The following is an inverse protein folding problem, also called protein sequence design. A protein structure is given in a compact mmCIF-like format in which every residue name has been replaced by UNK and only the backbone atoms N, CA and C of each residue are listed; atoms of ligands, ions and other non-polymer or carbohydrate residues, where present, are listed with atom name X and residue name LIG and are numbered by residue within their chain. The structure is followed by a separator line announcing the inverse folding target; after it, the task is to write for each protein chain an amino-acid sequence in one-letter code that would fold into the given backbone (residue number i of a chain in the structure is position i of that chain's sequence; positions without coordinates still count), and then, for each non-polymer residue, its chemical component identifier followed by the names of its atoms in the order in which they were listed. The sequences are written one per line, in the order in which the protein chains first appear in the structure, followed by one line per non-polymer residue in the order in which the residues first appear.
data_IF_975154337841
#
_entry.id   IF_975154337841
#
_cell.length_a   1.000
_cell.length_b   1.000
_cell.length_c   1.000
_cell.angle_alpha   90.00
_cell.angle_beta   90.00
_cell.angle_gamma   90.00
#
_symmetry.space_group_name_H-M   'P 1'
#
loop_
_entity.id
_entity.type
_entity.pdbx_description
1 polymer ?
#
# COMPACT_ATOMS: atom_id res chain seq x y z
N UNK A 1 7.29 2.56 -1.68
CA UNK A 1 7.84 1.84 -0.27
C UNK A 1 6.73 0.33 0.14
N UNK A 2 5.79 0.28 0.04
CA UNK A 2 4.89 -0.56 0.11
C UNK A 2 5.50 -2.36 -0.61
N UNK A 3 5.70 -2.11 -1.90
CA UNK A 3 5.62 -3.20 -2.28
C UNK A 3 7.10 -3.83 -1.60
N UNK A 4 7.78 -3.41 -1.08
CA UNK A 4 9.19 -3.95 -0.53
C UNK A 4 8.38 -4.89 0.67
N UNK A 5 7.34 -4.39 1.85
CA UNK A 5 7.46 -5.77 3.15
C UNK A 5 5.97 -6.47 2.03
N UNK A 6 5.03 -6.27 1.38
CA UNK A 6 4.49 -7.52 0.62
C UNK A 6 5.01 -8.67 0.25
N UNK A 7 6.14 -8.59 -0.90
CA UNK A 7 6.58 -9.73 -1.05
C UNK A 7 7.39 -10.92 0.16
N UNK A 8 7.35 -10.55 1.13
CA UNK A 8 7.85 -11.44 2.13
C UNK A 8 6.72 -11.91 2.84
N UNK A 9 5.82 -11.47 3.05
CA UNK A 9 4.08 -11.91 3.51
C UNK A 9 4.25 -12.59 2.30
N UNK A 10 3.77 -12.02 0.52
CA UNK A 10 3.26 -13.75 -0.16
C UNK A 10 3.91 -14.47 -0.03
N UNK A 11 5.63 -14.67 -0.26
CA UNK A 11 6.71 -15.78 0.18
C UNK A 11 5.86 -16.61 0.98
N UNK A 12 5.71 -15.98 2.38
CA UNK A 12 5.30 -16.61 3.38
C UNK A 12 3.70 -17.32 3.25
N UNK A 13 3.00 -16.79 2.25
CA UNK A 13 1.29 -17.02 2.22
C UNK A 13 1.60 -18.51 1.40
N UNK A 14 2.30 -18.15 0.37
CA UNK A 14 2.54 -18.93 -0.88
C UNK A 14 3.53 -20.49 -0.31
N UNK A 15 4.29 -20.36 0.87
CA UNK A 15 5.21 -21.70 1.80
C UNK A 15 3.93 -22.34 2.10
N UNK A 16 2.57 -20.97 2.77
CA UNK A 16 1.91 -22.04 3.93
C UNK A 16 1.05 -22.87 2.54
N UNK A 17 1.14 -22.92 1.42
CA UNK A 17 0.16 -23.38 0.65
C UNK A 17 -1.18 -22.26 -0.16
N UNK A 18 -1.08 -20.99 0.36
CA UNK A 18 -1.98 -20.13 -0.43
C UNK A 18 -1.80 -20.08 -1.67
N UNK A 19 -2.89 -19.18 -2.84
CA UNK A 19 -2.58 -18.87 -3.89
C UNK A 19 -2.41 -17.29 -3.51
N UNK A 20 -1.75 -16.57 -3.79
CA UNK A 20 -1.73 -14.98 -4.26
C UNK A 20 -1.69 -14.79 -5.36
N UNK A 21 -2.38 -13.67 -5.44
CA UNK A 21 -2.70 -12.50 -6.39
C UNK A 21 -2.26 -11.11 -5.67
N UNK A 22 -1.18 -10.36 -6.90
CA UNK A 22 -0.13 -9.24 -5.82
C UNK A 22 -0.53 -8.42 -7.15
N UNK A 23 -1.57 -7.02 -6.65
CA UNK A 23 -1.70 -5.94 -7.24
C UNK A 23 -0.84 -4.80 -7.05
N UNK A 24 0.52 -4.73 -7.58
CA UNK A 24 2.01 -3.51 -7.64
C UNK A 24 1.33 -2.41 -8.23
N UNK A 25 1.45 -2.02 -7.51
CA UNK A 25 0.73 0.09 -7.85
C UNK A 25 2.19 0.61 -8.49
N UNK A 26 2.55 1.25 -8.87
CA UNK A 26 3.72 2.00 -9.26
C UNK A 26 3.48 3.68 -9.60
N UNK A 27 3.78 4.82 -8.92
CA UNK A 27 3.76 6.15 -10.25
C UNK A 27 4.38 5.94 -11.39
N UNK A 28 5.92 5.02 -11.54
CA UNK A 28 6.20 5.31 -12.83
C UNK A 28 7.08 3.97 -12.99
N UNK A 29 7.04 3.58 -13.99
CA UNK A 29 7.66 2.64 -14.79
C UNK A 29 9.32 2.09 -14.08
N UNK A 30 10.33 3.53 -14.33
CA UNK A 30 11.50 3.27 -13.67
C UNK A 30 11.46 2.98 -11.55
N UNK A 31 9.94 3.24 -11.02
CA UNK A 31 10.19 3.00 -9.94
C UNK A 31 9.93 1.39 -9.69
N UNK A 32 10.05 0.36 -10.30
CA UNK A 32 10.24 -1.40 -10.15
C UNK A 32 11.24 -1.53 -9.24
N UNK A 33 11.00 -2.46 -8.19
CA UNK A 33 12.01 -2.76 -7.52
C UNK A 33 11.79 -4.04 -6.85
N UNK A 34 12.91 -5.09 -7.13
CA UNK A 34 13.09 -5.71 -6.90
C UNK A 34 11.89 -7.12 -7.57
N UNK A 35 11.66 -7.04 -8.83
CA UNK A 35 11.24 -7.64 -9.71
C UNK A 35 10.95 -9.29 -9.54
N UNK A 36 11.98 -9.86 -9.62
CA UNK A 36 12.10 -11.54 -9.23
C UNK A 36 11.30 -11.72 -7.42
N UNK A 37 11.69 -10.93 -6.94
CA UNK A 37 11.08 -10.97 -5.47
C UNK A 37 9.75 -11.03 -5.25
N UNK A 38 9.12 -10.14 -6.08
CA UNK A 38 7.51 -9.93 -6.73
C UNK A 38 6.76 -10.86 -6.81
N UNK A 39 7.96 -11.76 -8.05
CA UNK A 39 7.39 -12.70 -8.63
C UNK A 39 7.17 -14.07 -8.04
N UNK A 40 8.23 -14.14 -7.24
CA UNK A 40 8.33 -15.98 -6.34
C UNK A 40 7.36 -15.64 -5.13
N UNK A 41 6.78 -14.26 -4.48
CA UNK A 41 5.71 -14.08 -3.50
C UNK A 41 4.33 -14.14 -4.25
N UNK A 42 4.12 -14.54 -5.58
CA UNK A 42 3.20 -14.22 -6.19
C UNK A 42 3.04 -15.32 -7.10
N UNK A 43 1.34 -15.86 -8.01
CA UNK A 43 1.12 -16.60 -8.52
C UNK A 43 0.43 -16.05 -9.30
N UNK A 44 -0.29 -14.65 -9.36
CA UNK A 44 -0.42 -13.70 -10.23
C UNK A 44 0.14 -12.03 -9.92
N UNK A 45 0.84 -11.56 -10.76
CA UNK A 45 0.69 -10.29 -10.69
C UNK A 45 0.32 -9.48 -11.79
N UNK A 46 0.05 -8.40 -11.12
CA UNK A 46 -1.18 -7.16 -11.81
C UNK A 46 -0.92 -6.13 -11.30
N UNK A 47 0.18 -5.95 -12.41
CA UNK A 47 1.05 -4.39 -12.51
C UNK A 47 0.29 -2.98 -12.89
N UNK A 48 0.26 -2.35 -12.06
CA UNK A 48 -0.13 -0.90 -12.86
C UNK A 48 0.61 0.13 -12.33
N UNK A 49 0.58 1.17 -12.81
CA UNK A 49 1.57 2.59 -13.44
C UNK A 49 0.46 3.13 -13.40
N UNK A 50 0.46 4.17 -12.91
CA UNK A 50 -0.32 5.74 -12.60
C UNK A 50 -0.68 6.10 -13.72
N UNK A 51 -1.39 6.94 -14.24
CA UNK A 51 -1.75 7.71 -15.55
C UNK A 51 -0.77 8.99 -15.52
N UNK A 52 0.04 9.55 -16.67
CA UNK A 52 0.72 10.49 -16.94
C UNK A 52 1.17 10.96 -18.29
N UNK A 53 1.69 11.79 -19.27
CA UNK A 53 1.81 12.30 -20.20
C UNK A 53 2.96 11.50 -20.73
N UNK A 54 3.99 10.59 -20.08
CA UNK A 54 5.11 9.86 -20.72
C UNK A 54 4.52 8.35 -19.73
N UNK A 55 3.30 8.43 -19.55
CA UNK A 55 3.74 7.28 -18.91
C UNK A 55 3.59 5.62 -19.70
N UNK A 56 4.78 4.72 -19.41
CA UNK A 56 5.04 3.84 -19.68
C UNK A 56 4.05 2.44 -19.22
N UNK A 57 3.70 1.45 -20.18
CA UNK A 57 2.93 0.53 -19.29
C UNK A 57 4.28 -0.46 -18.89
N UNK A 58 4.05 -1.28 -17.80
CA UNK A 58 5.18 -2.20 -17.15
C UNK A 58 4.28 -3.31 -18.27
N UNK A 59 6.38 -4.07 -18.42
CA UNK A 59 5.73 -4.78 -19.55
C UNK A 59 6.37 -6.09 -18.29
N UNK A 60 5.16 -7.34 -18.24
CA UNK A 60 5.22 -8.08 -17.55
C UNK A 60 6.46 -9.53 -17.87
N UNK A 61 7.06 -10.20 -17.50
CA UNK A 61 8.48 -11.28 -17.73
C UNK A 61 7.63 -12.46 -17.83
N UNK A 62 6.00 -12.77 -16.76
CA UNK A 62 5.93 -13.80 -16.56
C UNK A 62 4.57 -13.61 -17.98
N UNK A 63 3.87 -15.05 -18.52
CA UNK A 63 3.27 -14.55 -19.32
C UNK A 63 1.67 -15.02 -18.99
N UNK A 64 1.32 -14.74 -17.76
CA UNK A 64 0.37 -15.04 -16.89
C UNK A 64 -0.03 -13.47 -16.27
N UNK A 65 1.31 -12.81 -16.03
CA UNK A 65 0.86 -11.56 -15.45
C UNK A 65 0.76 -10.59 -15.93
N UNK A 66 -0.25 -9.37 -15.51
CA UNK A 66 -1.04 -8.33 -16.51
C UNK A 66 -0.36 -7.08 -15.79
N UNK A 67 -0.70 -6.29 -16.77
CA UNK A 67 -0.44 -4.56 -16.92
C UNK A 67 -1.51 -4.01 -17.31
N UNK A 68 -1.67 -2.96 -16.15
CA UNK A 68 -2.95 -2.12 -16.32
C UNK A 68 -1.94 -0.72 -15.92
N UNK A 69 -2.31 0.93 -16.99
CA UNK A 69 -2.68 2.42 -16.56
C UNK A 69 -3.27 2.74 -15.96
N UNK A 70 -3.00 3.29 -14.88
CA UNK A 70 -4.18 3.57 -14.12
C UNK A 70 -4.05 2.84 -12.62
N UNK A 71 -4.74 3.91 -11.45
CA UNK A 71 -4.49 3.41 -9.62
C UNK A 71 -4.93 2.73 -9.69
N UNK A 72 -4.37 2.08 -8.43
CA UNK A 72 -5.15 0.36 -8.16
C UNK A 72 -6.19 -0.04 -8.09
N UNK A 73 -6.88 1.05 -7.72
CA UNK A 73 -8.75 0.57 -7.77
C UNK A 73 -8.93 0.10 -8.97
N UNK A 74 -8.35 1.19 -10.06
CA UNK A 74 -8.83 1.05 -11.52
C UNK A 74 -8.31 -0.32 -12.21
N UNK A 75 -7.34 -0.66 -11.62
CA UNK A 75 -6.89 -2.06 -11.93
C UNK A 75 -7.40 -2.84 -11.25
N UNK A 76 -7.54 -3.33 -10.09
CA UNK A 76 -8.53 -4.18 -9.29
C UNK A 76 -9.66 -4.40 -9.97
N UNK A 77 -10.28 -3.49 -10.61
CA UNK A 77 -11.66 -3.36 -11.22
C UNK A 77 -11.55 -3.99 -12.44
N UNK A 78 -10.74 -3.42 -13.15
CA UNK A 78 -10.60 -3.91 -14.54
C UNK A 78 -9.77 -5.68 -14.22
N UNK A 79 -9.10 -6.13 -13.44
CA UNK A 79 -9.06 -7.28 -13.16
C UNK A 79 -10.10 -8.05 -13.27
N UNK A 80 -10.75 -7.86 -11.80
CA UNK A 80 -12.46 -8.62 -11.78
C UNK A 80 -13.01 -8.13 -12.79
N UNK A 81 -13.46 -7.06 -13.91
CA UNK A 81 -14.33 -7.34 -14.83
C UNK A 81 -13.66 -8.54 -16.01
N UNK A 82 -12.43 -8.89 -15.88
CA UNK A 82 -11.95 -9.90 -17.16
C UNK A 82 -11.21 -8.77 -18.03
N UNK A 83 -11.52 -7.99 -17.63
CA UNK A 83 -11.20 -6.48 -18.85
C UNK A 83 -9.25 -6.76 -19.22
N UNK A 84 -8.53 -7.39 -18.56
CA UNK A 84 -7.25 -7.90 -18.54
C UNK A 84 -6.99 -9.32 -19.04
N UNK A 85 -7.97 -9.94 -19.29
CA UNK A 85 -7.81 -11.46 -20.01
C UNK A 85 -8.32 -12.17 -19.00
N UNK A 86 -7.92 -13.41 -19.08
CA UNK A 86 -7.43 -14.71 -18.43
C UNK A 86 -7.55 -14.09 -16.80
N UNK A 87 -8.59 -14.88 -15.84
CA UNK A 87 -8.26 -14.60 -13.86
C UNK A 87 -7.91 -15.88 -13.57
N UNK A 88 -7.08 -16.58 -13.57
CA UNK A 88 -6.31 -17.82 -12.83
C UNK A 88 -6.62 -17.87 -11.40
N UNK A 89 -7.18 -16.60 -10.86
CA UNK A 89 -7.31 -16.38 -9.17
C UNK A 89 -8.45 -15.27 -9.38
N UNK A 90 -9.79 -15.92 -9.78
CA UNK A 90 -10.98 -14.53 -9.50
C UNK A 90 -10.93 -13.84 -7.93
N UNK A 91 -10.97 -12.64 -8.14
CA UNK A 91 -11.20 -11.91 -6.71
C UNK A 91 -12.16 -12.23 -6.28
N UNK A 92 -13.52 -13.03 -6.63
CA UNK A 92 -14.52 -13.55 -5.55
C UNK A 92 -14.14 -14.89 -5.24
N UNK A 93 -13.00 -15.82 -5.10
CA UNK A 93 -12.31 -16.29 -4.51
C UNK A 93 -11.49 -15.77 -3.68
N UNK A 94 -10.93 -14.61 -3.26
CA UNK A 94 -10.39 -14.30 -2.30
C UNK A 94 -10.72 -14.23 -0.89
N UNK A 95 -9.76 -14.89 0.37
CA UNK A 95 -10.49 -14.84 1.28
C UNK A 95 -10.55 -13.82 2.07
N UNK A 96 -8.88 -13.18 1.96
CA UNK A 96 -8.24 -12.20 2.71
C UNK A 96 -7.32 -11.40 1.50
N UNK A 97 -7.59 -9.91 2.15
CA UNK A 97 -6.46 -8.74 1.72
C UNK A 97 -6.02 -8.16 2.74
N UNK A 98 -4.79 -8.02 2.47
CA UNK A 98 -3.52 -6.93 2.77
C UNK A 98 -3.46 -5.87 2.04
N UNK A 99 -3.32 -4.80 2.51
CA UNK A 99 -3.16 -3.36 1.64
C UNK A 99 -2.28 -2.64 2.89
N UNK A 100 -0.95 -2.36 1.68
CA UNK A 100 -0.09 -1.69 1.84
C UNK A 100 0.02 -0.22 1.21
N UNK A 101 0.24 0.54 1.41
CA UNK A 101 0.83 1.95 0.88
C UNK A 101 0.73 3.23 1.92
N UNK A 102 0.46 4.18 0.69
CA UNK A 102 -0.10 5.38 1.32
C UNK A 102 -1.03 5.32 2.83
N UNK A 103 -1.49 6.30 3.57
CA UNK A 103 -2.97 6.67 4.31
C UNK A 103 -3.90 6.38 3.15
N UNK A 104 -3.98 7.38 1.79
CA UNK A 104 -5.07 7.63 1.14
C UNK A 104 -4.99 6.72 -0.02
N UNK A 105 -4.08 5.56 -0.25
CA UNK A 105 -4.54 4.54 -0.79
C UNK A 105 -5.50 3.68 0.03
N UNK A 106 -4.78 3.05 1.06
CA UNK A 106 -5.69 2.39 2.22
C UNK A 106 -7.19 2.63 2.32
N UNK A 107 -7.07 4.28 2.65
CA UNK A 107 -8.47 4.68 2.84
C UNK A 107 -9.23 4.34 1.11
N UNK A 108 -8.80 4.50 0.47
CA UNK A 108 -9.43 4.42 -0.98
C UNK A 108 -9.70 2.97 -0.92
N UNK A 109 -8.89 1.99 -1.03
CA UNK A 109 -8.99 0.73 -0.67
C UNK A 109 -10.31 -0.38 0.27
N UNK A 110 -10.29 0.64 1.93
CA UNK A 110 -11.40 0.59 2.85
C UNK A 110 -12.45 1.11 1.79
N UNK A 111 -12.78 2.08 1.66
CA UNK A 111 -14.05 2.78 0.62
C UNK A 111 -14.52 1.22 0.27
N UNK A 112 -13.82 1.30 -1.00
CA UNK A 112 -13.69 0.51 -2.21
C UNK A 112 -14.48 -0.85 -2.08
N UNK A 113 -14.15 -1.49 -1.21
CA UNK A 113 -14.76 -2.65 -0.74
C UNK A 113 -15.62 -2.97 -0.50
N UNK A 114 -16.84 -1.70 0.18
CA UNK A 114 -17.85 -1.57 0.72
C UNK A 114 -18.92 -1.53 -0.59
N UNK A 115 -18.18 -0.64 -1.68
CA UNK A 115 -18.77 -0.02 -2.98
C UNK A 115 -18.56 -0.73 -4.14
N UNK A 116 -17.32 0.01 -5.00
CA UNK A 116 -17.01 -0.95 -6.24
C UNK A 116 -16.49 -2.02 -6.52
N UNK A 117 -16.01 -2.32 -5.10
CA UNK A 117 -14.89 -3.40 -5.32
C UNK A 117 -15.89 -4.86 -3.94
N UNK A 118 -17.32 -4.29 -3.88
CA UNK A 118 -17.99 -5.51 -3.06
C UNK A 118 -18.64 -6.67 -3.94
N UNK A 119 -19.30 -6.67 -5.17
CA UNK A 119 -19.52 -7.80 -5.74
C UNK A 119 -18.51 -8.81 -6.19
N UNK A 120 -16.68 -7.95 -5.91
CA UNK A 120 -15.84 -9.29 -6.73
C UNK A 120 -15.10 -9.66 -4.86
N UNK A 121 -15.53 -8.70 -4.09
CA UNK A 121 -14.41 -9.38 -2.87
C UNK A 121 -15.74 -10.28 -1.74
N UNK A 122 -16.28 -11.10 -2.27
CA UNK A 122 -17.59 -11.58 -1.52
C UNK A 122 -17.43 -12.34 -0.67
N UNK A 123 -16.30 -12.88 -0.05
CA UNK A 123 -15.54 -13.96 0.55
C UNK A 123 -14.83 -13.16 1.80
N UNK A 124 -14.15 -11.85 1.24
CA UNK A 124 -13.28 -11.07 2.45
C UNK A 124 -14.08 -10.52 3.09
N UNK A 125 -13.90 -11.06 4.53
CA UNK A 125 -14.67 -10.16 5.87
C UNK A 125 -13.97 -9.53 6.20
N UNK A 126 -12.49 -9.87 6.32
CA UNK A 126 -11.92 -8.82 7.03
C UNK A 126 -10.05 -8.12 5.96
N UNK A 127 -9.90 -6.59 6.33
CA UNK A 127 -9.14 -7.05 5.48
C UNK A 127 -7.92 -6.07 6.69
N UNK A 128 -6.34 -6.18 6.47
CA UNK A 128 -5.48 -5.31 6.99
C UNK A 128 -5.04 -4.34 6.29
N UNK A 129 -4.71 -3.80 7.44
CA UNK A 129 -3.85 -2.36 6.56
C UNK A 129 -2.85 -2.45 7.22
N UNK A 130 -1.31 -2.33 6.89
CA UNK A 130 -0.48 -2.54 7.29
C UNK A 130 0.00 -1.07 7.67
N UNK A 131 -0.33 0.10 8.61
CA UNK A 131 -0.55 1.19 9.59
C UNK A 131 0.81 1.69 9.29
N UNK A 132 1.26 2.94 8.60
CA UNK A 132 2.25 4.03 7.94
C UNK A 132 1.92 5.13 9.38
N UNK A 133 1.73 5.03 10.80
CA UNK A 133 2.02 5.99 11.83
C UNK A 133 2.92 6.47 11.96
N UNK A 134 3.65 7.80 11.93
CA UNK A 134 4.58 8.62 12.56
C UNK A 134 5.51 7.71 14.18
N UNK A 135 6.60 6.85 14.34
CA UNK A 135 6.87 6.35 14.97
C UNK A 135 8.41 7.33 15.75
N UNK A 136 8.52 7.16 16.90
CA UNK A 136 9.57 7.70 18.13
C UNK A 136 10.38 7.10 18.20
N UNK A 137 9.78 6.59 19.92
CA UNK A 137 10.69 5.20 20.34
C UNK A 137 10.49 4.10 19.77
N UNK A 138 9.81 3.69 19.04
CA UNK A 138 9.20 2.11 18.72
C UNK A 138 8.96 0.92 19.63
N UNK A 139 9.10 1.49 21.20
CA UNK A 139 9.03 1.06 22.64
C UNK A 139 7.89 0.52 22.82
N UNK A 140 6.55 -0.03 21.73
CA UNK A 140 5.22 -0.70 22.00
C UNK A 140 4.95 0.01 22.92
N UNK A 141 4.27 1.18 22.96
CA UNK A 141 3.13 1.64 23.55
C UNK A 141 3.81 2.88 25.01
N UNK A 142 4.97 3.60 24.61
CA UNK A 142 5.69 4.21 25.79
C UNK A 142 5.55 5.72 25.29
N UNK A 143 5.34 5.97 23.83
CA UNK A 143 5.88 7.70 23.57
C UNK A 143 4.53 8.00 22.97
N UNK A 144 3.57 7.29 22.54
CA UNK A 144 2.57 7.40 21.74
C UNK A 144 2.28 8.18 20.78
N UNK A 145 3.89 8.38 19.88
CA UNK A 145 3.83 9.30 18.81
C UNK A 145 2.86 8.09 17.58
N UNK A 146 3.01 6.55 17.30
CA UNK A 146 2.57 6.22 16.77
C UNK A 146 1.11 5.62 17.41
N UNK A 147 0.83 6.53 17.79
CA UNK A 147 -1.11 6.05 18.22
C UNK A 147 -1.92 6.23 16.68
N UNK A 148 -2.48 5.35 16.45
CA UNK A 148 -3.62 5.47 15.25
C UNK A 148 -5.07 5.03 16.23
N UNK A 149 -6.04 5.83 15.72
CA UNK A 149 -7.85 6.19 16.04
C UNK A 149 -8.42 4.78 15.03
N UNK A 150 -9.01 4.01 16.08
CA UNK A 150 -9.89 3.09 15.62
C UNK A 150 -11.47 3.46 15.79
N UNK A 151 -12.04 3.58 15.02
CA UNK A 151 -13.56 3.20 15.22
C UNK A 151 -14.57 2.06 14.92
N UNK A 152 -15.08 1.35 15.53
CA UNK A 152 -16.15 0.49 15.34
C UNK A 152 -17.17 1.16 15.04
N UNK A 153 -17.39 0.50 13.61
CA UNK A 153 -18.64 0.70 12.51
C UNK A 153 -19.60 0.32 13.04
N UNK A 154 -20.10 -0.72 13.93
CA UNK A 154 -21.44 -1.50 14.56
C UNK A 154 -21.95 -0.47 16.05
N UNK A 155 -21.15 0.10 16.92
CA UNK A 155 -20.98 0.53 17.88
C UNK A 155 -20.71 2.31 17.89
N UNK A 156 -19.81 2.82 17.01
CA UNK A 156 -19.36 3.89 16.67
C UNK A 156 -18.43 4.21 18.74
N UNK A 157 -17.74 3.08 19.16
CA UNK A 157 -16.80 2.97 19.79
C UNK A 157 -15.35 3.37 19.41
N UNK A 158 -14.69 4.71 20.20
CA UNK A 158 -13.09 5.21 19.47
C UNK A 158 -12.71 4.41 20.30
N UNK A 159 -11.24 3.99 20.09
CA UNK A 159 -10.42 3.12 20.70
C UNK A 159 -8.43 3.95 19.51
N UNK A 160 -7.71 3.05 20.80
CA UNK A 160 -6.94 3.40 19.57
C UNK A 160 -5.37 2.58 20.02
N UNK A 161 -4.73 2.13 18.82
CA UNK A 161 -4.04 0.91 18.62
C UNK A 161 -2.23 1.68 18.45
N UNK A 162 -1.78 1.28 19.00
CA UNK A 162 0.40 1.60 19.04
C UNK A 162 0.53 0.80 18.17
N UNK A 163 0.68 1.71 16.80
CA UNK A 163 1.49 1.06 15.67
C UNK A 163 2.36 0.28 15.40
N UNK A 164 3.25 1.01 16.44
CA UNK A 164 4.64 -0.38 17.31
C UNK A 164 4.08 -1.57 18.07
N UNK A 165 3.47 -1.84 18.35
CA UNK A 165 2.52 -2.80 19.39
C UNK A 165 1.85 -3.49 18.01
N UNK A 166 1.34 -2.67 17.19
CA UNK A 166 0.84 -4.11 15.96
C UNK A 166 0.49 -2.81 14.74
N UNK A 167 1.24 -3.08 13.97
CA UNK A 167 1.68 -2.41 12.97
C UNK A 167 0.41 -2.72 11.70
N UNK A 168 -0.33 -4.04 11.97
CA UNK A 168 -1.04 -4.74 10.69
C UNK A 168 -2.10 -4.64 11.55
N UNK A 169 -3.45 -3.30 11.06
CA UNK A 169 -4.37 -3.41 11.82
C UNK A 169 -6.03 -3.74 11.02
N UNK A 170 -6.96 -4.22 11.81
CA UNK A 170 -8.14 -4.12 10.87
C UNK A 170 -8.28 -2.79 10.10
N UNK A 171 -8.23 -2.95 8.54
CA UNK A 171 -8.47 -1.84 7.34
C UNK A 171 -9.66 -1.27 7.96
N UNK A 172 -10.70 -1.92 8.27
CA UNK A 172 -11.92 -1.42 8.18
C UNK A 172 -12.35 0.13 9.60
N UNK A 173 -11.46 -0.26 10.53
CA UNK A 173 -11.32 0.40 12.21
C UNK A 173 -10.46 1.46 12.00
N UNK A 174 -9.67 1.55 11.26
CA UNK A 174 -8.51 2.92 11.21
C UNK A 174 -9.50 4.09 10.49
N UNK A 175 -9.36 5.07 11.24
CA UNK A 175 -9.73 5.73 11.03
C UNK A 175 -8.73 6.96 10.35
N UNK A 176 -8.44 6.55 9.03
CA UNK A 176 -8.09 7.89 7.94
C UNK A 176 -7.40 9.17 7.56
N UNK A 177 -8.68 9.99 8.60
CA UNK A 177 -8.40 11.27 8.75
C UNK A 177 -7.74 11.60 9.59
N UNK A 178 -7.70 11.00 10.83
CA UNK A 178 -6.68 11.13 11.80
C UNK A 178 -5.17 10.52 11.46
N UNK A 179 -5.21 9.65 11.11
CA UNK A 179 -3.69 9.03 10.70
C UNK A 179 -2.97 10.14 9.54
N UNK A 180 -3.82 10.47 8.85
CA UNK A 180 -3.47 11.94 8.01
C UNK A 180 -3.03 12.92 9.05
N UNK A 181 -3.48 13.17 9.62
CA UNK A 181 -3.82 14.62 10.63
C UNK A 181 -2.26 14.59 11.31
N UNK A 182 -2.26 12.99 11.72
CA UNK A 182 -0.23 12.50 12.38
C UNK A 182 0.36 12.37 11.39
N UNK A 183 0.33 12.18 10.58
CA UNK A 183 1.60 11.97 9.42
C UNK A 183 1.56 13.26 9.18
N UNK A 184 0.96 14.47 9.20
CA UNK A 184 1.58 15.52 8.76
C UNK A 184 2.08 16.57 9.99
N UNK A 185 2.01 16.27 10.91
CA UNK A 185 2.40 16.87 12.48
C UNK A 185 3.80 17.26 11.79
N UNK A 186 4.88 16.69 11.23
CA UNK A 186 6.53 17.62 11.17
C UNK A 186 6.10 17.69 9.53
N UNK A 187 5.57 18.67 8.65
CA UNK A 187 5.76 18.83 7.92
C UNK A 187 6.42 19.90 7.29
N UNK A 188 5.89 20.89 8.85
CA UNK A 188 7.38 22.64 8.56
C UNK A 188 8.70 22.17 8.55
N UNK A 189 9.14 21.26 9.52
CA UNK A 189 10.24 20.56 9.52
C UNK A 189 11.00 19.90 9.19
N UNK A 190 10.06 19.12 8.19
CA UNK A 190 10.20 18.33 7.16
C UNK A 190 10.92 18.72 5.67
N UNK A 191 10.05 20.13 5.09
CA UNK A 191 10.04 21.38 4.28
C UNK A 191 11.50 21.97 4.49
N UNK A 192 11.87 22.36 5.98
CA UNK A 192 12.87 23.22 6.61
C UNK A 192 14.13 22.37 5.91
N UNK A 193 13.94 20.95 6.66
CA UNK A 193 15.04 19.66 6.62
C UNK A 193 15.76 19.70 5.26
N UNK A 194 14.70 19.60 4.27
CA UNK A 194 14.69 19.41 2.98
C UNK A 194 15.26 20.59 1.93
N UNK A 195 14.54 21.87 2.21
CA UNK A 195 15.89 23.19 1.70
C UNK A 195 16.51 23.48 1.96
N UNK A 196 17.39 22.54 3.16
CA UNK A 196 18.35 22.85 3.88
C UNK A 196 19.29 21.64 2.99
N UNK A 197 18.90 20.62 3.13
CA UNK A 197 19.67 19.84 2.39
C UNK A 197 20.40 19.72 0.44
N UNK A 198 19.13 20.44 -0.16
CA UNK A 198 19.10 20.98 -1.04
C UNK A 198 20.29 22.04 -1.17
N UNK A 199 19.97 22.41 -0.38
CA UNK A 199 20.95 23.91 -0.45
C UNK A 199 22.35 23.64 0.17
N UNK A 200 22.03 22.29 0.72
CA UNK A 200 24.16 21.73 0.95
C UNK A 200 24.81 20.91 -0.30
N UNK A 201 23.63 19.88 -0.55
CA UNK A 201 24.10 19.65 -2.03
C UNK A 201 24.44 20.21 -3.34
N UNK A 202 23.50 21.52 -3.84
CA UNK A 202 24.06 22.85 -4.36
C UNK A 202 25.60 23.17 -3.98
N UNK A 203 25.65 23.87 -3.47
CA UNK A 203 27.03 23.94 -2.54
C UNK A 203 28.05 22.94 -2.93
N UNK A 204 27.89 21.64 -2.73
CA UNK A 204 28.92 20.51 -2.39
C UNK A 204 29.28 20.54 -4.50
N UNK A 205 28.39 20.96 -5.27
CA UNK A 205 28.69 20.63 -6.65
C UNK A 205 29.20 22.26 -7.18
N UNK A 206 29.04 23.25 -6.22
CA UNK A 206 29.21 24.22 -6.95
C UNK A 206 30.82 24.59 -6.82
N UNK A 207 31.32 23.54 -5.41
CA UNK A 207 32.81 23.45 -5.12
C UNK A 207 33.19 24.78 -4.03
N UNK A 208 31.74 25.50 -3.67
CA UNK A 208 31.66 26.21 -2.77
C UNK A 208 31.76 25.64 -1.04
N UNK A 209 32.60 24.40 -0.69
CA UNK A 209 32.60 24.09 0.50
C UNK A 209 33.55 24.89 1.33
N UNK A 210 33.25 25.42 2.23
CA UNK A 210 33.91 26.45 3.21
C UNK A 210 34.98 24.99 4.21
#
# INVERSE_FOLDING_TARGET
MGNAVLFSIGKALRAAGNRVIYFAGYKYKQDLFKVEDIEAASDIIIWSVDKGPDVVAIQPTRPQDKTFVGNILECMLAYANGELGDQPIPLADVDHLIVIGSDRMMAAVKEARFNVLKPYLTKVQHAIGSINSPMQCMMKGICAQCMCKHVDADTGKEYFVYSCNNQDQDLDKVDFPHLNARLRQNTVQEKLSNLWLDYLLMKQKSGEVA
#
